data_IF_858084145006
#
_entry.id   IF_858084145006
#
_cell.length_a   1.000
_cell.length_b   1.000
_cell.length_c   1.000
_cell.angle_alpha   90.00
_cell.angle_beta   90.00
_cell.angle_gamma   90.00
#
_symmetry.space_group_name_H-M   'P 1'
#
loop_
_entity.id
_entity.type
_entity.pdbx_description
1 polymer ?
#
# COMPACT_ATOMS: atom_id res chain seq x y z
N UNK A 1 -0.58 -35.38 -34.67
CA UNK A 1 0.51 -35.72 -33.45
C UNK A 1 1.41 -34.68 -33.69
N UNK A 2 1.88 -34.48 -32.43
CA UNK A 2 2.96 -33.53 -32.19
C UNK A 2 4.19 -33.64 -32.17
N UNK A 3 5.07 -32.02 -32.54
CA UNK A 3 5.73 -31.55 -32.26
C UNK A 3 7.36 -31.06 -32.94
N UNK A 4 7.57 -29.93 -32.63
CA UNK A 4 7.17 -29.16 -31.59
C UNK A 4 8.67 -28.15 -32.01
N UNK A 5 8.47 -26.70 -31.30
CA UNK A 5 9.40 -25.62 -31.52
C UNK A 5 10.76 -25.99 -30.82
N UNK A 6 11.80 -25.57 -31.30
CA UNK A 6 13.61 -25.20 -30.44
C UNK A 6 13.65 -24.18 -31.33
N UNK A 7 13.46 -22.82 -30.73
CA UNK A 7 14.80 -22.44 -29.29
C UNK A 7 16.20 -22.19 -30.35
N UNK A 8 16.32 -20.97 -29.86
CA UNK A 8 17.07 -20.04 -30.05
C UNK A 8 17.09 -18.70 -29.66
N UNK A 9 17.57 -18.33 -28.28
CA UNK A 9 17.93 -17.03 -27.63
C UNK A 9 19.37 -17.06 -28.14
N UNK A 10 19.26 -15.40 -28.94
CA UNK A 10 20.77 -14.95 -29.11
C UNK A 10 21.17 -13.59 -27.83
N UNK A 11 21.85 -14.27 -26.93
CA UNK A 11 22.04 -12.98 -26.53
C UNK A 11 23.88 -12.54 -26.86
N UNK A 12 23.93 -11.51 -27.42
CA UNK A 12 24.85 -10.86 -27.89
C UNK A 12 25.40 -10.36 -26.91
N UNK A 13 26.88 -10.55 -26.02
CA UNK A 13 27.53 -10.16 -25.26
C UNK A 13 28.28 -9.15 -25.88
N UNK A 14 28.76 -8.00 -24.78
CA UNK A 14 29.73 -7.39 -24.78
C UNK A 14 30.11 -6.62 -23.80
N UNK A 15 31.32 -7.63 -23.53
CA UNK A 15 31.70 -7.49 -22.09
C UNK A 15 33.16 -6.82 -22.65
N UNK A 16 33.38 -5.41 -22.35
CA UNK A 16 34.33 -3.94 -22.38
C UNK A 16 35.44 -4.22 -21.44
N UNK A 17 36.37 -4.96 -21.56
CA UNK A 17 37.84 -5.45 -20.23
C UNK A 17 39.17 -3.95 -20.82
N UNK A 18 38.88 -2.94 -20.14
CA UNK A 18 40.58 -2.64 -19.54
C UNK A 18 40.30 -1.82 -18.67
N UNK A 19 41.09 -2.00 -17.25
CA UNK A 19 42.57 -2.47 -17.39
C UNK A 19 42.74 -2.83 -15.95
N UNK A 20 43.83 -3.60 -15.82
CA UNK A 20 44.34 -4.51 -14.78
C UNK A 20 45.75 -3.87 -14.22
N UNK A 21 46.36 -3.98 -12.65
CA UNK A 21 45.98 -4.16 -11.30
C UNK A 21 46.85 -3.29 -10.79
N UNK A 22 46.85 -3.49 -9.51
CA UNK A 22 47.20 -4.62 -8.60
C UNK A 22 46.18 -5.28 -7.71
N UNK A 23 46.29 -6.43 -7.41
CA UNK A 23 45.74 -7.53 -5.96
C UNK A 23 46.29 -7.04 -4.75
N UNK A 24 46.05 -6.87 -4.00
CA UNK A 24 46.55 -7.05 -2.30
C UNK A 24 45.03 -7.64 -1.89
N UNK A 25 44.69 -9.16 -1.73
CA UNK A 25 44.63 -10.01 -0.61
C UNK A 25 43.89 -9.57 0.75
N UNK A 26 43.18 -9.91 0.95
CA UNK A 26 42.32 -10.06 2.20
C UNK A 26 42.51 -8.93 3.34
N UNK A 27 41.60 -8.17 3.65
CA UNK A 27 40.81 -8.34 4.84
C UNK A 27 39.65 -8.75 5.43
N UNK A 28 38.93 -9.62 6.08
CA UNK A 28 37.56 -10.16 6.46
C UNK A 28 37.59 -9.23 7.56
N UNK A 29 36.26 -8.09 6.95
CA UNK A 29 35.44 -7.08 8.00
C UNK A 29 33.91 -7.16 7.61
N UNK A 30 33.60 -7.94 8.47
CA UNK A 30 32.32 -7.56 8.13
C UNK A 30 31.05 -6.03 8.34
N UNK A 31 31.62 -5.30 7.44
CA UNK A 31 30.32 -4.26 7.28
C UNK A 31 29.36 -4.40 6.63
N UNK A 32 28.26 -4.99 7.35
CA UNK A 32 26.97 -4.45 7.44
C UNK A 32 26.61 -2.96 7.11
N UNK A 33 26.48 -2.93 5.84
CA UNK A 33 26.64 -1.54 5.17
C UNK A 33 24.98 -0.76 5.17
N UNK A 34 24.57 0.28 5.53
CA UNK A 34 23.36 0.65 5.19
C UNK A 34 21.87 0.26 5.51
N UNK A 35 21.64 0.71 6.66
CA UNK A 35 20.51 0.92 6.96
C UNK A 35 20.53 2.58 7.87
N UNK A 36 20.91 3.40 6.66
CA UNK A 36 20.71 5.20 6.87
C UNK A 36 19.67 5.33 7.17
N UNK A 37 18.73 5.36 8.17
CA UNK A 37 17.63 5.66 8.66
C UNK A 37 17.09 7.23 8.93
N UNK A 38 17.04 7.59 7.49
CA UNK A 38 16.47 9.22 7.01
C UNK A 38 15.73 9.71 7.73
N UNK A 39 15.97 10.63 8.47
CA UNK A 39 15.54 12.02 8.68
C UNK A 39 14.09 12.09 8.97
N UNK A 40 13.96 11.90 10.63
CA UNK A 40 12.97 12.32 11.39
C UNK A 40 12.89 13.98 11.24
N UNK A 41 12.66 14.56 10.49
CA UNK A 41 13.00 16.12 10.77
C UNK A 41 12.17 16.88 9.61
N UNK A 42 11.37 16.53 9.29
CA UNK A 42 9.90 17.27 8.79
C UNK A 42 8.28 17.02 8.29
N UNK A 43 8.12 16.17 9.68
CA UNK A 43 6.85 15.84 10.09
C UNK A 43 5.95 16.62 9.86
N UNK A 44 5.90 18.04 10.36
CA UNK A 44 5.10 19.67 10.77
C UNK A 44 4.68 19.60 9.19
N UNK A 45 5.74 19.89 8.26
CA UNK A 45 5.52 20.28 6.99
C UNK A 45 4.94 19.93 5.82
N UNK A 46 5.38 18.52 5.69
CA UNK A 46 4.76 17.44 5.47
C UNK A 46 3.05 17.34 5.40
N UNK A 47 2.51 16.80 7.03
CA UNK A 47 1.45 17.31 7.62
C UNK A 47 0.88 18.09 7.29
N UNK A 48 1.06 19.10 6.86
CA UNK A 48 0.45 20.47 6.81
C UNK A 48 -0.01 20.87 4.73
N UNK A 49 0.93 20.25 4.17
CA UNK A 49 0.97 19.85 2.92
C UNK A 49 0.21 18.60 2.55
N UNK A 50 -0.14 17.67 3.15
CA UNK A 50 -1.15 16.29 2.85
C UNK A 50 -2.60 16.97 3.54
N UNK A 51 -2.93 17.50 4.70
CA UNK A 51 -3.93 18.45 5.24
C UNK A 51 -4.43 19.62 4.17
N UNK A 52 -3.93 19.77 3.45
CA UNK A 52 -4.14 21.20 2.40
C UNK A 52 -5.03 20.00 1.06
N UNK A 53 -3.99 19.43 0.85
CA UNK A 53 -4.47 18.28 -0.42
C UNK A 53 -5.77 17.41 -0.34
N UNK A 54 -5.93 17.12 1.09
CA UNK A 54 -7.08 16.28 1.56
C UNK A 54 -8.50 17.32 1.63
N UNK A 55 -8.21 18.76 1.86
CA UNK A 55 -9.45 19.87 1.65
C UNK A 55 -9.56 19.75 0.20
N UNK A 56 -8.78 20.07 -0.98
CA UNK A 56 -9.29 20.28 -1.97
C UNK A 56 -9.59 18.77 -2.74
N UNK A 57 -9.39 17.58 -2.18
CA UNK A 57 -10.19 16.56 -2.74
C UNK A 57 -11.09 16.38 -2.13
N UNK A 58 -11.77 16.99 -1.30
CA UNK A 58 -12.88 17.33 0.05
C UNK A 58 -14.07 18.32 -1.19
N UNK A 59 -13.20 19.04 -1.33
CA UNK A 59 -13.90 20.43 -2.03
C UNK A 59 -14.40 19.77 -3.35
N UNK A 60 -13.59 18.92 -4.37
CA UNK A 60 -13.49 18.01 -5.53
C UNK A 60 -14.71 17.11 -5.70
N UNK A 61 -14.70 16.61 -4.27
CA UNK A 61 -16.10 15.44 -3.64
C UNK A 61 -17.16 16.32 -3.80
N UNK A 62 -17.09 17.16 -3.34
CA UNK A 62 -18.69 17.94 -3.07
C UNK A 62 -19.37 18.64 -4.27
N UNK A 63 -18.35 18.73 -5.80
CA UNK A 63 -18.78 18.69 -6.57
C UNK A 63 -19.26 17.80 -7.50
N UNK A 64 -19.17 16.12 -7.03
CA UNK A 64 -19.98 15.26 -7.85
C UNK A 64 -21.19 15.01 -7.54
N UNK A 65 -21.66 14.37 -8.90
CA UNK A 65 -23.38 14.15 -8.49
C UNK A 65 -23.21 13.03 -7.71
N UNK A 66 -24.43 12.48 -7.15
CA UNK A 66 -24.85 11.80 -6.35
C UNK A 66 -24.88 9.96 -6.84
N UNK A 67 -24.61 10.27 -8.35
CA UNK A 67 -24.41 8.74 -9.01
C UNK A 67 -22.77 8.27 -9.50
N UNK A 68 -22.35 9.44 -9.56
CA UNK A 68 -20.69 9.27 -8.91
C UNK A 68 -19.93 9.29 -7.82
N UNK A 69 -21.00 9.43 -6.36
CA UNK A 69 -20.81 9.29 -5.17
C UNK A 69 -20.90 7.68 -4.98
N UNK A 70 -22.01 7.66 -5.45
CA UNK A 70 -22.85 6.25 -5.27
C UNK A 70 -21.67 4.94 -5.92
N UNK A 71 -21.11 5.08 -7.31
CA UNK A 71 -19.93 4.51 -7.79
C UNK A 71 -18.63 4.42 -7.02
N UNK A 72 -18.58 5.47 -6.51
CA UNK A 72 -17.17 4.86 -5.27
C UNK A 72 -17.55 4.08 -3.94
N UNK A 73 -18.98 4.41 -3.69
CA UNK A 73 -19.24 3.82 -2.45
C UNK A 73 -19.39 2.29 -2.82
N UNK A 74 -19.84 1.94 -3.98
CA UNK A 74 -19.89 0.70 -4.50
C UNK A 74 -18.73 -0.01 -4.46
N UNK A 75 -17.63 0.70 -4.93
CA UNK A 75 -16.13 0.07 -4.36
C UNK A 75 -15.72 0.28 -3.00
N UNK A 76 -16.33 1.02 -1.95
CA UNK A 76 -15.98 0.94 -0.71
C UNK A 76 -16.79 -0.08 0.00
N UNK A 77 -17.64 -0.98 -0.54
CA UNK A 77 -18.66 -1.82 -0.40
C UNK A 77 -17.83 -3.23 -0.83
N UNK A 78 -17.13 -3.53 -1.54
CA UNK A 78 -16.07 -4.34 -2.37
C UNK A 78 -15.08 -4.29 -1.54
N UNK A 79 -14.27 -3.38 -1.50
CA UNK A 79 -13.46 -2.87 -0.47
C UNK A 79 -13.40 -3.86 1.17
N UNK A 80 -14.65 -3.40 1.71
CA UNK A 80 -15.21 -3.83 3.12
C UNK A 80 -15.30 -5.52 2.67
N UNK A 81 -16.19 -5.94 1.85
CA UNK A 81 -16.23 -7.39 1.80
C UNK A 81 -14.77 -8.57 1.57
N UNK A 82 -13.91 -7.41 0.72
CA UNK A 82 -12.74 -7.86 0.79
C UNK A 82 -11.71 -8.38 2.01
N UNK A 83 -11.78 -6.90 2.64
CA UNK A 83 -11.27 -6.70 3.82
C UNK A 83 -11.81 -7.71 4.80
N UNK A 84 -13.00 -8.08 4.93
CA UNK A 84 -13.61 -8.89 5.81
C UNK A 84 -13.33 -10.54 5.76
N UNK A 85 -13.54 -10.88 4.48
CA UNK A 85 -12.61 -12.38 4.35
C UNK A 85 -11.24 -12.17 3.86
N UNK A 86 -10.75 -11.31 4.23
CA UNK A 86 -9.14 -11.30 4.18
C UNK A 86 -9.21 -11.64 5.81
N UNK A 87 -9.67 -10.97 6.51
CA UNK A 87 -10.01 -11.33 8.50
C UNK A 87 -10.30 -12.86 8.81
N UNK A 88 -11.48 -13.20 8.26
CA UNK A 88 -12.24 -14.65 8.07
C UNK A 88 -10.95 -15.46 7.75
N UNK A 89 -10.31 -15.17 6.83
CA UNK A 89 -9.03 -16.38 6.35
C UNK A 89 -7.92 -16.25 7.51
N UNK A 90 -7.67 -14.85 7.96
CA UNK A 90 -6.58 -15.06 9.00
C UNK A 90 -6.91 -15.69 10.20
N UNK A 91 -8.15 -15.62 10.74
CA UNK A 91 -8.64 -16.68 11.74
C UNK A 91 -8.55 -17.81 11.21
N UNK A 92 -9.02 -18.64 10.51
CA UNK A 92 -8.87 -19.97 9.77
C UNK A 92 -7.74 -20.16 9.63
N UNK A 93 -6.64 -19.60 9.23
CA UNK A 93 -5.01 -19.89 9.45
C UNK A 93 -4.40 -20.11 11.12
N UNK A 94 -5.44 -19.25 11.73
CA UNK A 94 -4.58 -19.05 13.33
C UNK A 94 -3.73 -18.05 13.97
N UNK A 95 -3.43 -16.92 12.77
CA UNK A 95 -2.62 -15.92 12.87
C UNK A 95 -3.67 -14.99 13.81
N UNK A 96 -5.25 -14.86 13.88
CA UNK A 96 -6.10 -14.00 14.27
C UNK A 96 -6.61 -14.84 15.36
N UNK A 97 -6.83 -14.76 16.29
CA UNK A 97 -8.51 -14.87 17.21
C UNK A 97 -9.41 -14.52 16.41
N UNK A 98 -10.71 -15.53 16.75
CA UNK A 98 -11.64 -15.20 15.89
C UNK A 98 -12.77 -14.01 16.35
N UNK A 99 -12.51 -13.67 17.95
CA UNK A 99 -13.09 -12.48 18.17
C UNK A 99 -12.00 -11.17 18.17
N UNK A 100 -10.97 -10.71 17.49
CA UNK A 100 -10.03 -10.23 17.18
C UNK A 100 -10.64 -9.85 15.74
N UNK A 101 -10.86 -11.46 15.32
CA UNK A 101 -11.53 -10.65 13.13
C UNK A 101 -12.56 -10.09 13.16
N UNK A 102 -13.62 -10.93 13.72
CA UNK A 102 -15.06 -10.23 13.99
C UNK A 102 -15.04 -8.80 14.78
N UNK A 103 -14.36 -8.07 15.73
CA UNK A 103 -14.13 -6.95 16.12
C UNK A 103 -13.29 -5.84 14.74
N UNK A 104 -12.92 -6.13 14.09
CA UNK A 104 -11.99 -5.71 13.41
C UNK A 104 -12.84 -5.78 12.00
N UNK A 105 -13.75 -6.53 12.06
CA UNK A 105 -14.78 -6.70 10.49
C UNK A 105 -15.84 -6.07 11.08
N UNK A 106 -16.29 -5.91 12.17
CA UNK A 106 -17.08 -4.78 13.00
C UNK A 106 -16.90 -2.99 12.01
N UNK A 107 -15.53 -3.13 13.06
CA UNK A 107 -14.66 -1.65 12.86
C UNK A 107 -14.71 -1.15 11.46
N UNK A 108 -14.77 -2.12 10.58
CA UNK A 108 -14.81 -2.16 8.97
C UNK A 108 -16.09 -1.63 8.44
N UNK A 109 -17.09 -2.20 8.83
CA UNK A 109 -18.62 -2.27 8.62
C UNK A 109 -18.86 -0.77 8.79
N UNK A 110 -18.92 -0.45 10.76
CA UNK A 110 -18.81 0.95 10.95
C UNK A 110 -18.07 1.64 10.07
N UNK A 111 -16.95 1.76 9.91
CA UNK A 111 -16.42 2.55 9.04
C UNK A 111 -17.11 3.15 7.90
N UNK A 112 -17.52 2.23 7.41
CA UNK A 112 -17.81 2.26 5.93
C UNK A 112 -19.82 2.97 6.13
N UNK A 113 -20.55 2.80 7.08
CA UNK A 113 -21.86 2.98 6.97
C UNK A 113 -21.21 4.60 7.42
N UNK A 114 -20.64 5.00 8.66
CA UNK A 114 -20.52 6.38 8.93
C UNK A 114 -20.15 7.09 7.83
N UNK A 115 -19.24 6.61 6.65
CA UNK A 115 -18.60 7.25 5.50
C UNK A 115 -19.81 7.52 4.48
N UNK A 116 -20.27 6.48 4.22
CA UNK A 116 -21.90 6.92 3.79
C UNK A 116 -22.70 7.50 3.79
N UNK A 117 -23.54 7.44 5.33
CA UNK A 117 -24.23 8.41 6.19
C UNK A 117 -23.34 9.96 5.92
N UNK A 118 -22.46 10.04 6.47
CA UNK A 118 -21.85 11.48 6.10
C UNK A 118 -21.84 11.93 5.08
N UNK A 119 -21.71 11.63 3.93
CA UNK A 119 -21.77 11.66 2.48
C UNK A 119 -20.21 12.31 2.36
N UNK A 120 -19.49 12.20 3.26
CA UNK A 120 -18.18 12.76 3.32
C UNK A 120 -17.08 12.51 2.20
N UNK A 121 -15.93 12.65 1.89
CA UNK A 121 -14.74 11.98 1.32
C UNK A 121 -14.15 11.33 2.08
N UNK A 122 -13.95 9.69 1.46
CA UNK A 122 -13.72 8.66 2.31
C UNK A 122 -12.60 8.68 2.70
N UNK A 123 -11.23 9.40 2.30
CA UNK A 123 -10.18 9.34 3.12
C UNK A 123 -9.90 10.55 3.82
N UNK A 124 -10.73 11.42 4.46
CA UNK A 124 -10.46 12.49 5.43
C UNK A 124 -10.08 11.24 6.38
N UNK A 125 -8.86 11.34 7.14
CA UNK A 125 -8.11 11.20 8.48
C UNK A 125 -8.96 11.97 9.37
N UNK A 126 -10.20 11.24 10.19
CA UNK A 126 -10.97 11.66 11.20
C UNK A 126 -9.30 11.87 12.28
N UNK A 127 -9.35 13.01 12.62
CA UNK A 127 -8.53 13.55 13.48
C UNK A 127 -8.50 13.16 14.68
N UNK A 128 -7.78 11.91 15.39
CA UNK A 128 -8.23 11.19 16.68
C UNK A 128 -8.95 12.21 17.75
N UNK A 129 -10.26 12.07 17.82
CA UNK A 129 -10.70 12.60 19.42
C UNK A 129 -10.05 12.07 20.46
N UNK A 130 -9.44 13.72 21.02
CA UNK A 130 -8.77 13.78 22.30
C UNK A 130 -9.61 13.58 23.46
#
# INVERSE_FOLDING_TARGET
MDKGKLCSFAIAGMIGFLSISPITTYAAETKTESVTQSDNLNKNQDRKVVEGKLKQASEKWNTLSAKQKEEVYSLLEEEMKVEGRLMDKLAELGILEQDDAEAMKSRVQERYHKIKESGDFPFIRQKGRK
#
